data_IF_840268956540
#
_entry.id   IF_840268956540
#
_cell.length_a   1.000
_cell.length_b   1.000
_cell.length_c   1.000
_cell.angle_alpha   90.00
_cell.angle_beta   90.00
_cell.angle_gamma   90.00
#
_symmetry.space_group_name_H-M   'P 1'
#
loop_
_entity.id
_entity.type
_entity.pdbx_description
1 polymer ?
#
# COMPACT_ATOMS: atom_id res chain seq x y z
N UNK A 1 12.92 -16.92 -13.36
CA UNK A 1 13.43 -15.68 -13.61
C UNK A 1 12.67 -15.13 -12.09
N UNK A 2 13.03 -14.28 -10.94
CA UNK A 2 12.45 -13.32 -10.03
C UNK A 2 12.17 -12.31 -10.39
N UNK A 3 10.47 -12.09 -10.14
CA UNK A 3 10.13 -10.61 -10.03
C UNK A 3 9.44 -10.15 -8.67
N UNK A 4 9.41 -9.05 -8.80
CA UNK A 4 8.45 -8.47 -7.65
C UNK A 4 7.67 -7.39 -7.98
N UNK A 5 6.43 -8.10 -7.32
CA UNK A 5 5.16 -7.54 -7.88
C UNK A 5 4.71 -6.22 -6.59
N UNK A 6 4.44 -5.62 -6.82
CA UNK A 6 3.67 -4.20 -5.76
C UNK A 6 2.10 -3.96 -6.42
N UNK A 7 1.47 -4.07 -5.28
CA UNK A 7 -0.06 -4.19 -5.59
C UNK A 7 -0.75 -3.67 -4.50
N UNK A 8 -1.64 -3.49 -4.40
CA UNK A 8 -3.30 -3.15 -2.92
C UNK A 8 -3.91 -4.74 -3.07
N UNK A 9 -3.92 -4.77 -1.97
CA UNK A 9 -5.02 -5.62 -1.56
C UNK A 9 -5.51 -5.82 -0.27
N UNK A 10 -6.99 -6.04 -0.65
CA UNK A 10 -8.07 -5.70 0.50
C UNK A 10 -8.97 -6.80 0.51
N UNK A 11 -10.07 -7.18 1.12
CA UNK A 11 -11.31 -7.97 1.63
C UNK A 11 -12.26 -8.30 0.03
N UNK A 12 -12.30 -7.98 -1.11
CA UNK A 12 -13.13 -7.79 -1.84
C UNK A 12 -11.83 -7.58 -3.23
N UNK A 13 -10.63 -7.01 -2.92
CA UNK A 13 -9.60 -6.88 -4.62
C UNK A 13 -8.36 -7.62 -3.96
N UNK A 14 -7.80 -7.67 -5.21
CA UNK A 14 -5.96 -7.95 -5.21
C UNK A 14 -5.78 -7.15 -6.67
N UNK A 15 -5.27 -6.16 -6.83
CA UNK A 15 -4.69 -5.35 -7.88
C UNK A 15 -3.16 -5.21 -7.55
N UNK A 16 -2.60 -5.44 -8.90
CA UNK A 16 -1.19 -5.72 -9.78
C UNK A 16 -1.22 -4.22 -10.13
N UNK A 17 -0.39 -2.98 -9.39
CA UNK A 17 0.11 -1.74 -9.93
C UNK A 17 1.31 -2.30 -10.48
N UNK A 18 2.42 -2.19 -9.97
CA UNK A 18 3.00 -2.60 -11.44
C UNK A 18 4.16 -4.22 -10.99
N UNK A 19 5.44 -4.74 -11.65
CA UNK A 19 6.26 -5.69 -12.11
C UNK A 19 7.52 -5.11 -12.14
N UNK A 20 8.01 -5.51 -11.25
CA UNK A 20 10.01 -5.27 -11.56
C UNK A 20 11.18 -6.29 -11.31
N UNK A 21 11.68 -5.94 -11.80
CA UNK A 21 12.79 -7.31 -12.06
C UNK A 21 13.82 -6.90 -11.04
N UNK A 22 13.65 -5.84 -10.43
CA UNK A 22 14.44 -5.94 -9.17
C UNK A 22 13.68 -5.44 -8.02
N UNK A 23 14.20 -5.68 -6.56
CA UNK A 23 13.56 -5.00 -5.37
C UNK A 23 13.27 -3.42 -5.22
N UNK A 24 14.84 -2.93 -5.46
CA UNK A 24 15.03 -1.30 -5.50
C UNK A 24 13.96 -0.93 -6.08
N UNK A 25 13.43 -0.91 -7.48
CA UNK A 25 12.50 -1.07 -8.32
C UNK A 25 10.97 -0.79 -8.32
N UNK A 26 11.12 -2.21 -7.36
CA UNK A 26 9.68 -2.20 -6.64
C UNK A 26 9.50 -1.64 -6.02
N UNK A 27 10.13 -1.06 -4.71
CA UNK A 27 10.34 -0.11 -3.49
C UNK A 27 10.34 1.30 -4.00
N UNK A 28 10.77 1.66 -5.08
CA UNK A 28 10.16 3.05 -5.60
C UNK A 28 8.97 3.22 -5.52
N UNK A 29 8.33 2.04 -6.75
CA UNK A 29 7.30 2.13 -6.88
C UNK A 29 5.95 1.46 -5.69
N UNK A 30 6.43 0.85 -4.68
CA UNK A 30 5.58 0.94 -3.37
C UNK A 30 5.57 2.51 -2.46
N UNK A 31 6.74 2.60 -2.88
CA UNK A 31 6.72 3.91 -1.88
C UNK A 31 6.18 5.37 -2.47
N UNK A 32 6.07 5.10 -4.05
CA UNK A 32 5.21 6.19 -4.77
C UNK A 32 3.54 5.89 -4.06
N UNK A 33 3.20 4.62 -4.33
CA UNK A 33 1.69 4.56 -4.14
C UNK A 33 1.59 4.18 -2.41
N UNK A 34 2.28 4.43 -1.62
CA UNK A 34 2.35 4.40 -0.54
C UNK A 34 2.18 6.06 -0.18
N UNK A 35 2.67 7.23 -1.03
CA UNK A 35 2.54 8.21 -0.60
C UNK A 35 1.03 8.64 -1.35
N UNK A 36 0.45 8.16 -2.36
CA UNK A 36 -0.26 8.04 -3.39
C UNK A 36 -1.76 8.03 -1.86
N UNK A 37 -1.40 6.97 -1.44
CA UNK A 37 -2.63 6.94 -0.16
C UNK A 37 -2.76 7.29 0.27
N UNK A 38 -1.90 7.92 1.43
CA UNK A 38 -1.88 8.89 2.38
C UNK A 38 -2.58 10.62 1.51
N UNK A 39 -2.22 10.78 0.21
CA UNK A 39 -3.06 11.87 0.02
C UNK A 39 -4.43 11.41 -0.26
N UNK A 40 -4.63 10.69 -0.70
CA UNK A 40 -6.33 9.88 -0.94
C UNK A 40 -6.61 9.98 0.54
N UNK A 41 -6.40 9.15 1.75
CA UNK A 41 -6.46 9.44 2.90
C UNK A 41 -7.17 10.47 3.36
N UNK A 42 -5.75 11.54 3.05
CA UNK A 42 -6.40 13.10 3.91
C UNK A 42 -7.21 13.69 3.24
N UNK A 43 -7.21 13.58 1.88
CA UNK A 43 -8.25 14.03 1.00
C UNK A 43 -10.04 13.57 1.73
N UNK A 44 -10.07 12.59 1.92
CA UNK A 44 -11.25 11.93 2.90
C UNK A 44 -11.43 12.26 3.58
N UNK A 45 -10.49 12.34 4.77
CA UNK A 45 -10.46 13.12 5.75
C UNK A 45 -10.77 14.20 6.13
N UNK A 46 -10.54 15.35 5.08
CA UNK A 46 -11.33 16.72 5.48
C UNK A 46 -12.76 16.55 5.05
N UNK A 47 -13.00 15.96 4.36
CA UNK A 47 -14.52 15.77 4.02
C UNK A 47 -15.93 14.65 4.88
N UNK A 48 -14.84 14.24 5.84
CA UNK A 48 -15.87 13.28 6.82
C UNK A 48 -16.10 13.89 8.11
N UNK A 49 -17.47 14.04 8.44
CA UNK A 49 -18.14 14.65 9.33
C UNK A 49 -18.13 13.47 10.52
N UNK A 50 -18.15 11.96 10.49
CA UNK A 50 -18.35 10.97 11.10
C UNK A 50 -16.62 10.97 12.05
N UNK A 51 -16.87 11.15 13.52
CA UNK A 51 -15.38 10.53 14.01
C UNK A 51 -15.16 9.11 14.06
N UNK A 52 -15.95 8.48 13.84
CA UNK A 52 -15.23 7.20 13.72
C UNK A 52 -14.99 6.77 12.65
N UNK A 53 -15.27 7.45 10.89
CA UNK A 53 -14.61 7.52 10.12
C UNK A 53 -12.76 8.58 9.89
N UNK A 54 -13.18 9.56 10.77
CA UNK A 54 -11.92 9.99 10.65
C UNK A 54 -10.72 9.24 11.49
N UNK A 55 -11.48 8.22 12.61
CA UNK A 55 -10.28 7.50 13.61
C UNK A 55 -9.73 6.84 12.53
N UNK A 56 -11.08 6.13 11.49
CA UNK A 56 -10.09 5.02 10.65
C UNK A 56 -9.41 5.85 9.59
N UNK A 57 -9.52 6.79 9.03
CA UNK A 57 -8.74 7.49 7.86
C UNK A 57 -7.11 8.07 8.39
N UNK A 58 -7.08 8.57 9.67
CA UNK A 58 -6.22 8.60 10.46
C UNK A 58 -5.20 7.84 11.35
N UNK A 59 -6.00 6.57 10.92
CA UNK A 59 -5.09 5.22 11.71
C UNK A 59 -3.93 4.87 10.31
N UNK A 60 -5.28 4.70 9.02
CA UNK A 60 -4.68 4.38 7.54
C UNK A 60 -3.66 5.59 7.71
N UNK A 61 -3.44 6.79 7.97
CA UNK A 61 -2.13 7.96 7.57
C UNK A 61 -1.19 7.74 8.35
N UNK A 62 -1.52 6.85 9.43
CA UNK A 62 -0.30 6.81 10.52
C UNK A 62 0.44 5.11 10.15
N UNK A 63 -0.65 4.05 9.61
CA UNK A 63 0.14 3.06 9.49
C UNK A 63 0.56 3.06 7.83
N UNK A 64 0.34 3.86 6.84
CA UNK A 64 1.15 4.10 5.28
C UNK A 64 2.21 5.44 5.96
N UNK A 65 2.44 6.00 7.18
CA UNK A 65 3.64 6.75 7.40
C UNK A 65 4.98 5.85 7.70
N UNK A 66 4.94 4.40 7.43
CA UNK A 66 5.89 3.65 7.92
C UNK A 66 6.29 3.47 6.30
N UNK A 67 7.93 3.75 6.50
CA UNK A 67 8.55 3.45 5.18
C UNK A 67 9.22 2.38 4.93
N UNK A 68 9.08 1.46 5.85
CA UNK A 68 9.45 -0.28 5.77
C UNK A 68 8.49 -1.05 5.28
N UNK A 69 8.08 -2.04 4.05
CA UNK A 69 7.43 -2.51 3.57
C UNK A 69 7.09 -3.85 4.46
N UNK A 70 8.31 -4.12 5.23
CA UNK A 70 8.39 -5.43 6.14
C UNK A 70 7.93 -5.27 7.32
N UNK A 71 7.42 -3.51 7.71
CA UNK A 71 6.64 -3.63 9.05
C UNK A 71 5.52 -2.59 9.55
N UNK A 72 5.22 -2.51 8.30
CA UNK A 72 3.80 -1.82 7.80
C UNK A 72 2.74 -2.29 8.46
N UNK A 73 2.27 -1.98 9.08
CA UNK A 73 0.69 -2.68 9.72
C UNK A 73 -0.40 -1.84 8.86
N UNK A 74 -0.67 -2.57 7.99
CA UNK A 74 -2.01 -2.15 7.31
C UNK A 74 -3.37 -3.14 7.21
N UNK A 75 -2.95 -3.80 8.39
CA UNK A 75 -4.14 -4.44 8.58
C UNK A 75 -5.55 -3.80 8.78
N UNK A 76 -6.87 -4.42 8.34
CA UNK A 76 -7.23 -5.40 7.07
C UNK A 76 -6.78 -5.25 5.81
N UNK A 77 -6.22 -4.49 5.20
CA UNK A 77 -5.98 -4.34 4.01
C UNK A 77 -4.32 -4.27 4.16
N UNK A 78 -3.83 -5.73 3.55
CA UNK A 78 -2.30 -5.15 2.62
C UNK A 78 -1.90 -4.46 1.28
N UNK A 79 -1.88 -3.00 1.63
CA UNK A 79 -2.24 -2.31 0.75
C UNK A 79 -1.37 -0.87 1.33
N UNK A 80 -0.34 -0.61 0.76
CA UNK A 80 0.36 -1.41 -0.34
C UNK A 80 1.01 -2.33 0.11
N UNK A 81 0.94 -3.28 -0.63
CA UNK A 81 2.32 -4.81 -0.59
C UNK A 81 3.27 -5.07 -1.41
N UNK A 82 4.34 -5.46 -1.18
CA UNK A 82 5.37 -6.12 -2.37
C UNK A 82 5.56 -7.54 -1.98
N UNK A 83 5.71 -8.14 -3.61
CA UNK A 83 5.84 -10.09 -2.81
C UNK A 83 6.90 -10.22 -4.01
N UNK A 84 7.62 -10.79 -3.94
CA UNK A 84 8.47 -11.86 -4.74
C UNK A 84 7.62 -13.44 -5.58
N UNK A 85 7.79 -13.44 -6.49
CA UNK A 85 7.35 -14.06 -7.55
C UNK A 85 8.49 -14.55 -8.27
N UNK A 86 8.70 -16.00 -8.09
CA UNK A 86 9.34 -17.26 -9.05
C UNK A 86 8.50 -17.70 -10.55
N UNK A 87 9.07 -16.90 -11.60
CA UNK A 87 8.34 -16.85 -12.81
C UNK A 87 8.99 -18.56 -13.26
N UNK A 88 8.35 -19.45 -13.45
CA UNK A 88 8.26 -21.01 -14.27
C UNK A 88 8.42 -20.91 -15.65
N UNK A 89 9.43 -21.66 -16.01
CA UNK A 89 10.32 -21.59 -17.29
C UNK A 89 8.65 -22.24 -18.21
#
# INVERSE_FOLDING_TARGET
MRIFVVGDSGPEHNNVISIHRTYEGALKAWNRRRLELIEEAQSYLKSMTSESEKEMYERIIKNLSCEDPERIDNYPQETPYITEKKLQE
#
